data_IF_192914444539
#
_entry.id   IF_192914444539
#
_cell.length_a   1.000
_cell.length_b   1.000
_cell.length_c   1.000
_cell.angle_alpha   90.00
_cell.angle_beta   90.00
_cell.angle_gamma   90.00
#
_symmetry.space_group_name_H-M   'P 1'
#
loop_
_entity.id
_entity.type
_entity.pdbx_description
1 polymer ?
#
# COMPACT_ATOMS: atom_id res chain seq x y z
N UNK A 1 11.54 6.79 1.56
CA UNK A 1 12.46 5.75 0.77
C UNK A 1 11.65 4.58 1.23
N UNK A 2 10.47 3.70 0.19
CA UNK A 2 9.47 2.64 0.78
C UNK A 2 10.63 1.41 0.87
N UNK A 3 10.53 1.09 2.09
CA UNK A 3 11.21 -0.39 2.11
C UNK A 3 10.33 -1.19 1.93
N UNK A 4 10.21 -2.39 0.80
CA UNK A 4 9.43 -3.27 0.71
C UNK A 4 10.02 -4.16 1.67
N UNK A 5 9.27 -5.34 2.51
CA UNK A 5 9.62 -6.55 3.07
C UNK A 5 8.70 -8.20 2.83
N UNK A 6 9.35 -8.82 1.77
CA UNK A 6 8.54 -9.81 1.04
C UNK A 6 8.00 -10.80 2.24
N UNK A 7 6.83 -11.09 2.11
CA UNK A 7 6.18 -11.99 2.74
C UNK A 7 5.53 -13.08 1.91
N UNK A 8 6.09 -14.54 2.61
CA UNK A 8 6.05 -15.38 1.71
C UNK A 8 4.41 -16.21 1.45
N UNK A 9 3.83 -15.99 0.49
CA UNK A 9 2.59 -16.79 -0.13
C UNK A 9 3.33 -17.73 -1.62
N UNK A 10 2.34 -19.10 -1.52
CA UNK A 10 2.73 -20.27 -2.42
C UNK A 10 2.40 -20.39 -3.82
N UNK A 11 2.59 -20.57 -4.75
CA UNK A 11 2.59 -21.10 -5.88
C UNK A 11 2.59 -20.41 -7.12
N UNK A 12 2.74 -21.66 -8.57
CA UNK A 12 3.88 -21.68 -9.50
C UNK A 12 3.34 -20.52 -10.53
N UNK A 13 4.32 -19.58 -10.55
CA UNK A 13 4.61 -19.55 -12.04
C UNK A 13 3.78 -18.69 -13.26
N UNK A 14 3.04 -17.43 -12.65
CA UNK A 14 2.48 -16.52 -13.68
C UNK A 14 3.72 -15.27 -12.72
N UNK A 15 4.42 -15.21 -14.06
CA UNK A 15 5.40 -13.97 -14.00
C UNK A 15 4.00 -12.34 -14.51
N UNK A 16 3.62 -12.16 -13.67
CA UNK A 16 2.89 -11.01 -13.85
C UNK A 16 3.57 -9.84 -14.01
N UNK A 17 4.29 -9.73 -14.88
CA UNK A 17 4.71 -8.19 -15.91
C UNK A 17 3.48 -7.42 -15.95
N UNK A 18 2.94 -7.20 -14.38
CA UNK A 18 2.32 -5.62 -14.48
C UNK A 18 2.44 -4.93 -13.37
N UNK A 19 3.08 -3.98 -13.61
CA UNK A 19 3.61 -2.42 -12.48
C UNK A 19 2.10 -2.70 -11.51
N UNK A 20 1.99 -3.48 -10.72
CA UNK A 20 0.86 -3.50 -9.81
C UNK A 20 0.64 -1.85 -9.09
N UNK A 21 0.03 -1.27 -9.55
CA UNK A 21 0.13 0.37 -8.84
C UNK A 21 -0.85 -0.01 -7.82
N UNK A 22 -1.72 -0.93 -7.15
CA UNK A 22 -2.67 -0.95 -6.14
C UNK A 22 -1.43 -1.37 -4.82
N UNK A 23 -1.89 -0.16 -3.77
CA UNK A 23 -1.24 -0.02 -2.78
C UNK A 23 -2.06 -0.19 -1.75
N UNK A 24 -1.57 -1.06 0.04
CA UNK A 24 -2.01 -0.72 1.03
C UNK A 24 -1.59 -0.16 2.01
N UNK A 25 -2.60 0.38 2.39
CA UNK A 25 -2.16 1.89 3.78
C UNK A 25 -2.24 1.06 5.10
N UNK A 26 -1.48 1.44 6.00
CA UNK A 26 -0.98 1.38 7.40
C UNK A 26 -0.74 2.65 8.18
N UNK A 27 -1.06 2.09 9.29
CA UNK A 27 -1.12 3.10 10.75
C UNK A 27 -0.11 2.56 11.91
N UNK A 28 1.27 2.70 12.12
CA UNK A 28 1.52 2.04 13.47
C UNK A 28 1.42 0.11 13.04
N UNK A 29 1.61 0.07 11.99
CA UNK A 29 0.68 -1.81 12.10
C UNK A 29 -0.39 -2.06 11.63
N UNK A 30 -1.41 -1.18 11.75
CA UNK A 30 -3.20 -1.18 11.54
C UNK A 30 -3.33 -1.04 10.34
N UNK A 31 -4.06 -1.91 8.99
CA UNK A 31 -4.34 -1.75 8.08
C UNK A 31 -5.61 -0.88 8.23
N UNK A 32 -5.60 0.22 7.14
CA UNK A 32 -6.59 1.20 6.99
C UNK A 32 -7.21 1.26 5.90
N UNK A 33 -6.54 0.58 5.05
CA UNK A 33 -7.50 0.14 3.60
C UNK A 33 -6.32 0.00 2.59
N UNK A 34 -7.05 0.76 1.06
CA UNK A 34 -6.14 0.17 0.31
C UNK A 34 -6.40 1.68 -1.10
N UNK A 35 -5.46 1.63 -1.95
CA UNK A 35 -5.23 2.69 -2.85
C UNK A 35 -4.85 2.14 -3.99
N UNK A 36 -4.31 3.36 -5.09
CA UNK A 36 -3.48 3.37 -6.43
C UNK A 36 -2.80 4.55 -6.27
N UNK A 37 -1.42 4.24 -6.60
CA UNK A 37 -0.51 4.99 -7.03
C UNK A 37 -0.39 5.61 -8.14
N UNK A 38 -0.82 6.73 -8.12
CA UNK A 38 -1.20 7.74 -9.53
C UNK A 38 0.11 8.40 -10.11
N UNK A 39 1.00 8.58 -9.01
CA UNK A 39 2.51 9.19 -9.62
C UNK A 39 3.26 8.23 -8.65
N UNK A 40 4.46 8.25 -8.90
CA UNK A 40 6.01 8.14 -8.06
C UNK A 40 5.73 8.87 -6.15
N UNK A 41 4.80 9.93 -6.43
CA UNK A 41 4.65 10.86 -5.34
C UNK A 41 3.54 10.66 -4.70
N UNK A 42 2.11 9.96 -5.08
CA UNK A 42 0.85 10.11 -5.23
C UNK A 42 0.17 9.02 -4.90
N UNK A 43 -0.86 8.73 -3.98
CA UNK A 43 -1.81 7.73 -3.97
C UNK A 43 -3.13 8.34 -3.92
N UNK A 44 -4.01 7.68 -4.47
CA UNK A 44 -5.76 8.05 -4.42
C UNK A 44 -5.77 6.77 -3.61
N UNK A 45 -7.04 7.11 -2.67
CA UNK A 45 -7.42 6.63 -1.89
C UNK A 45 -8.90 6.82 -1.41
N UNK A 46 -9.62 6.42 -0.39
CA UNK A 46 -11.08 6.91 -0.38
C UNK A 46 -10.87 7.01 1.43
N UNK A 47 -11.44 8.58 1.29
CA UNK A 47 -11.29 9.32 2.61
C UNK A 47 -11.65 9.03 4.32
N UNK A 48 -12.80 7.59 3.60
CA UNK A 48 -12.87 7.08 5.14
C UNK A 48 -12.11 5.52 5.75
N UNK A 49 -10.84 5.43 4.73
CA UNK A 49 -9.42 5.03 4.90
C UNK A 49 -8.64 6.01 5.99
N UNK A 50 -8.60 6.87 5.45
CA UNK A 50 -7.92 8.37 6.38
C UNK A 50 -8.81 8.87 7.67
N UNK A 51 -9.89 8.39 8.03
CA UNK A 51 -10.79 8.98 9.03
C UNK A 51 -10.12 8.87 10.36
N UNK A 52 -9.37 8.38 10.97
CA UNK A 52 -8.72 7.93 12.10
C UNK A 52 -7.67 8.95 12.32
N UNK A 53 -6.97 9.24 10.92
CA UNK A 53 -5.96 10.39 11.21
C UNK A 53 -6.02 11.93 11.64
N UNK A 54 -5.97 11.62 12.91
CA UNK A 54 -6.62 13.16 13.62
C UNK A 54 -4.96 14.37 13.41
N UNK A 55 -4.43 13.87 13.71
CA UNK A 55 -2.75 14.76 13.68
C UNK A 55 -2.15 14.81 12.57
N UNK A 56 -1.37 15.96 12.21
CA UNK A 56 -0.35 15.89 11.23
C UNK A 56 0.93 14.84 11.25
N UNK A 57 1.24 14.58 12.70
CA UNK A 57 2.29 13.87 12.57
C UNK A 57 2.27 12.37 12.40
N UNK A 58 1.22 12.10 12.31
CA UNK A 58 0.64 10.83 12.16
C UNK A 58 1.55 10.01 10.54
N UNK A 59 2.03 9.21 10.83
CA UNK A 59 2.58 8.65 9.25
C UNK A 59 1.85 7.70 8.72
N UNK A 60 1.79 7.79 7.33
CA UNK A 60 0.91 6.65 7.06
C UNK A 60 2.05 5.72 5.67
N UNK A 61 2.15 4.32 5.72
CA UNK A 61 3.20 3.66 5.22
C UNK A 61 2.34 3.13 4.18
N UNK A 62 2.84 3.46 3.06
CA UNK A 62 2.61 2.91 1.69
C UNK A 62 2.94 1.76 1.05
N UNK A 63 2.25 0.33 1.01
CA UNK A 63 2.71 -0.73 1.19
C UNK A 63 2.60 -0.82 -0.45
N UNK A 64 3.46 -1.19 -1.47
CA UNK A 64 2.66 -2.16 -3.12
C UNK A 64 3.00 -3.45 -2.69
N UNK A 65 1.64 -3.64 -3.37
CA UNK A 65 1.42 -5.21 -3.39
C UNK A 65 2.19 -5.95 -4.53
N UNK A 66 2.50 -6.33 -4.50
CA UNK A 66 3.06 -7.63 -5.91
C UNK A 66 2.04 -8.25 -6.66
N UNK A 67 0.88 -8.04 -6.32
CA UNK A 67 -0.20 -8.97 -7.36
C UNK A 67 0.00 -9.98 -7.10
N UNK A 68 0.07 -10.53 -6.40
CA UNK A 68 0.05 -12.69 -5.94
C UNK A 68 -1.59 -12.48 -6.99
#
# INVERSE_FOLDING_TARGET
>A
MVRGHPHRGAGPGVAVTHASYWVELFQSQQRLGGGFLLTRRYVLTALHCLRGLTSPDEHVDVVLTDGS
#
